data_IF_923517061866
#
_entry.id   IF_923517061866
#
_cell.length_a   1.000
_cell.length_b   1.000
_cell.length_c   1.000
_cell.angle_alpha   90.00
_cell.angle_beta   90.00
_cell.angle_gamma   90.00
#
_symmetry.space_group_name_H-M   'P 1'
#
loop_
_entity.id
_entity.type
_entity.pdbx_description
1 polymer ?
#
# COMPACT_ATOMS: atom_id res chain seq x y z
N UNK A 1 -47.13 -4.39 -0.71
CA UNK A 1 -45.96 -5.36 -1.26
C UNK A 1 -45.69 -5.14 -2.69
N UNK A 2 -44.84 -4.21 -2.81
CA UNK A 2 -44.19 -4.38 -4.47
C UNK A 2 -42.42 -4.49 -4.33
N UNK A 3 -42.29 -5.47 -4.88
CA UNK A 3 -40.86 -5.40 -5.09
C UNK A 3 -40.39 -5.15 -6.19
N UNK A 4 -39.35 -4.45 -5.48
CA UNK A 4 -38.54 -3.48 -6.90
C UNK A 4 -37.06 -4.50 -7.00
N UNK A 5 -37.52 -5.02 -8.71
CA UNK A 5 -36.33 -5.80 -8.90
C UNK A 5 -35.12 -5.27 -9.56
N UNK A 6 -34.09 -5.12 -9.20
CA UNK A 6 -33.13 -4.11 -10.27
C UNK A 6 -32.49 -4.93 -11.13
N UNK A 7 -33.12 -4.26 -12.58
CA UNK A 7 -31.89 -5.06 -13.33
C UNK A 7 -30.44 -4.99 -13.59
N UNK A 8 -30.01 -5.83 -13.83
CA UNK A 8 -28.12 -5.53 -14.34
C UNK A 8 -28.18 -5.88 -15.65
N UNK A 9 -28.35 -5.00 -16.17
CA UNK A 9 -27.37 -4.97 -17.73
C UNK A 9 -26.04 -5.28 -17.61
N UNK A 10 -26.34 -6.80 -18.44
CA UNK A 10 -24.62 -7.09 -18.48
C UNK A 10 -24.65 -6.82 -20.11
N UNK A 11 -23.69 -6.27 -20.61
CA UNK A 11 -23.32 -5.86 -21.87
C UNK A 11 -22.75 -6.99 -22.05
N UNK A 12 -23.46 -7.94 -23.14
CA UNK A 12 -22.29 -9.12 -23.87
C UNK A 12 -21.61 -8.38 -24.82
N UNK A 13 -20.41 -8.32 -25.27
CA UNK A 13 -19.63 -8.44 -26.59
C UNK A 13 -20.00 -9.45 -27.51
N UNK A 14 -21.03 -9.17 -28.67
CA UNK A 14 -20.89 -9.96 -29.75
C UNK A 14 -20.17 -9.32 -30.60
N UNK A 15 -18.66 -10.89 -30.56
CA UNK A 15 -17.82 -10.86 -31.62
C UNK A 15 -18.59 -12.03 -32.59
N UNK A 16 -18.98 -10.92 -33.75
CA UNK A 16 -19.53 -11.49 -35.17
C UNK A 16 -18.35 -11.94 -35.93
N UNK A 17 -18.19 -13.41 -36.09
CA UNK A 17 -17.31 -13.66 -37.24
C UNK A 17 -17.76 -13.56 -38.83
N UNK A 18 -17.40 -12.49 -39.41
CA UNK A 18 -18.26 -13.08 -41.14
C UNK A 18 -16.61 -12.71 -41.76
N UNK A 19 -16.21 -13.33 -42.65
CA UNK A 19 -15.56 -13.77 -43.64
C UNK A 19 -14.93 -12.37 -44.78
N UNK A 20 -14.00 -12.51 -44.99
CA UNK A 20 -13.15 -12.17 -45.80
C UNK A 20 -13.73 -11.46 -46.75
N UNK A 21 -13.89 -10.16 -47.01
CA UNK A 21 -13.95 -9.56 -48.49
C UNK A 21 -12.68 -8.13 -48.70
N UNK A 22 -12.04 -7.71 -49.63
CA UNK A 22 -11.27 -7.25 -49.49
C UNK A 22 -12.16 -5.70 -50.02
N UNK A 23 -11.15 -4.93 -49.17
CA UNK A 23 -11.74 -3.24 -48.78
C UNK A 23 -12.33 -2.58 -48.45
N UNK A 24 -12.81 -2.89 -46.67
CA UNK A 24 -12.97 -2.29 -46.21
C UNK A 24 -11.86 -1.34 -45.02
N UNK A 25 -11.78 -0.38 -45.00
CA UNK A 25 -11.19 0.44 -43.81
C UNK A 25 -12.35 0.18 -42.71
N UNK A 26 -11.67 -0.88 -42.21
CA UNK A 26 -12.26 -1.06 -40.74
C UNK A 26 -11.66 -0.18 -39.79
N UNK A 27 -12.38 1.18 -39.76
CA UNK A 27 -11.42 1.88 -39.09
C UNK A 27 -11.57 2.15 -37.61
N UNK A 28 -10.47 1.36 -36.71
CA UNK A 28 -9.62 1.08 -35.92
C UNK A 28 -10.05 2.03 -34.89
N UNK A 29 -11.36 2.18 -33.88
CA UNK A 29 -11.78 3.36 -33.61
C UNK A 29 -10.34 3.98 -32.51
N UNK A 30 -9.86 4.91 -32.91
CA UNK A 30 -8.79 5.40 -31.90
C UNK A 30 -9.10 5.43 -30.96
N UNK A 31 -8.30 5.03 -29.83
CA UNK A 31 -8.50 5.12 -28.43
C UNK A 31 -8.65 6.46 -28.43
N UNK A 32 -9.47 7.61 -27.30
CA UNK A 32 -9.48 8.37 -27.06
C UNK A 32 -9.33 8.21 -25.69
N UNK A 33 -8.11 8.90 -24.95
CA UNK A 33 -7.95 9.01 -23.07
C UNK A 33 -8.05 10.20 -23.28
N UNK A 34 -8.89 10.90 -21.77
CA UNK A 34 -8.90 12.01 -21.81
C UNK A 34 -7.96 12.85 -21.01
N UNK A 35 -7.37 13.74 -21.25
CA UNK A 35 -5.93 14.06 -21.25
C UNK A 35 -4.54 14.03 -21.18
N UNK A 36 -5.34 13.01 -22.40
CA UNK A 36 -3.36 12.86 -23.20
C UNK A 36 -4.19 12.49 -25.23
N UNK A 37 -2.87 13.60 -25.67
CA UNK A 37 -2.53 13.52 -27.16
C UNK A 37 -1.98 12.82 -27.43
N UNK A 38 -2.13 12.09 -28.50
CA UNK A 38 -1.08 10.74 -29.16
C UNK A 38 -0.89 11.38 -30.39
N UNK A 39 0.64 12.00 -30.54
CA UNK A 39 1.44 12.62 -31.26
C UNK A 39 2.08 11.89 -32.22
N UNK A 40 2.07 10.71 -32.25
CA UNK A 40 2.29 9.38 -32.73
C UNK A 40 3.56 8.96 -32.01
N UNK A 41 4.40 9.60 -31.12
CA UNK A 41 5.78 9.21 -30.51
C UNK A 41 5.44 8.98 -28.96
N UNK A 42 4.42 7.72 -28.52
CA UNK A 42 4.19 6.89 -27.52
C UNK A 42 5.09 6.59 -27.25
N UNK A 43 6.25 7.34 -26.25
CA UNK A 43 6.84 7.20 -25.27
C UNK A 43 6.62 6.16 -24.14
N UNK A 44 5.62 5.93 -23.74
CA UNK A 44 5.09 5.04 -22.81
C UNK A 44 4.82 3.51 -23.62
N UNK A 45 3.88 3.56 -23.94
CA UNK A 45 3.05 2.14 -24.03
C UNK A 45 1.97 2.37 -25.26
N UNK A 46 1.41 0.90 -26.08
CA UNK A 46 0.58 1.44 -26.48
C UNK A 46 -0.92 1.92 -26.24
N UNK A 47 -1.97 1.97 -26.99
CA UNK A 47 -2.89 2.84 -26.66
C UNK A 47 -3.91 2.15 -25.28
N UNK A 48 -3.83 1.11 -25.83
CA UNK A 48 -4.05 -0.35 -24.87
C UNK A 48 -3.62 -0.29 -23.59
N UNK A 49 -2.47 -0.33 -23.56
CA UNK A 49 -1.70 0.07 -22.29
C UNK A 49 -2.21 1.13 -21.61
N UNK A 50 -1.72 2.45 -22.12
CA UNK A 50 -2.05 3.53 -21.61
C UNK A 50 -3.96 3.70 -21.10
N UNK A 51 -4.23 3.53 -21.56
CA UNK A 51 -6.10 3.03 -21.61
C UNK A 51 -5.91 1.96 -20.03
N UNK A 52 -5.25 1.12 -19.87
CA UNK A 52 -5.41 0.41 -18.59
C UNK A 52 -4.84 1.49 -17.38
N UNK A 53 -3.90 2.33 -17.61
CA UNK A 53 -3.29 3.12 -16.84
C UNK A 53 -4.50 4.36 -16.32
N UNK A 54 -4.55 5.07 -17.61
CA UNK A 54 -5.77 5.73 -17.12
C UNK A 54 -6.82 5.10 -16.64
N UNK A 55 -7.50 3.90 -16.57
CA UNK A 55 -8.94 2.83 -15.46
C UNK A 55 -7.97 2.53 -14.04
N UNK A 56 -7.09 2.74 -14.38
CA UNK A 56 -6.32 2.22 -13.06
C UNK A 56 -6.20 3.48 -12.22
N UNK A 57 -5.99 4.98 -12.66
CA UNK A 57 -6.15 6.28 -12.12
C UNK A 57 -7.51 6.70 -11.54
N UNK A 58 -8.39 5.86 -12.73
CA UNK A 58 -9.55 6.64 -11.79
C UNK A 58 -9.96 5.51 -10.69
N UNK A 59 -9.58 3.94 -10.06
CA UNK A 59 -9.72 3.48 -9.17
C UNK A 59 -8.99 4.37 -7.53
N UNK A 60 -7.91 5.19 -7.86
CA UNK A 60 -6.78 5.56 -6.79
C UNK A 60 -7.31 7.23 -6.96
N UNK A 61 -6.87 7.92 -5.79
CA UNK A 61 -6.52 9.45 -5.73
C UNK A 61 -5.32 10.15 -5.94
N UNK A 62 -4.74 11.10 -6.42
CA UNK A 62 -4.04 12.06 -6.25
C UNK A 62 -4.02 12.62 -5.07
N UNK A 63 -2.36 12.73 -4.39
CA UNK A 63 -1.66 13.25 -3.40
C UNK A 63 -1.13 14.87 -4.19
N UNK A 64 -1.92 15.77 -4.20
CA UNK A 64 -1.22 16.81 -5.03
C UNK A 64 0.11 17.16 -4.03
N UNK A 65 0.30 17.31 -3.02
CA UNK A 65 1.54 18.02 -2.43
C UNK A 65 2.58 16.77 -2.56
N UNK A 66 2.52 15.80 -3.22
CA UNK A 66 3.40 15.13 -3.92
C UNK A 66 3.60 14.71 -5.13
N UNK A 67 3.12 15.67 -5.78
CA UNK A 67 3.30 16.11 -6.93
C UNK A 67 4.98 16.96 -7.12
N UNK A 68 5.86 16.31 -8.50
CA UNK A 68 7.22 16.99 -8.78
C UNK A 68 6.62 17.07 -9.52
N UNK A 69 7.91 18.35 -10.33
CA UNK A 69 7.85 18.69 -11.61
C UNK A 69 9.44 18.71 -12.35
N UNK A 70 9.36 17.70 -12.77
CA UNK A 70 10.74 17.33 -13.19
C UNK A 70 11.58 18.35 -14.88
N UNK A 71 12.47 18.93 -14.44
CA UNK A 71 12.74 20.17 -15.51
C UNK A 71 11.87 20.73 -16.58
N UNK A 72 10.56 21.25 -15.88
CA UNK A 72 9.79 22.20 -16.59
C UNK A 72 9.33 20.62 -17.97
N UNK A 73 9.35 19.47 -18.27
CA UNK A 73 8.87 18.45 -19.18
C UNK A 73 8.05 17.93 -18.60
N UNK A 74 8.16 17.03 -17.45
CA UNK A 74 7.50 15.55 -17.38
C UNK A 74 6.94 16.48 -16.03
N UNK A 75 5.85 15.28 -15.32
CA UNK A 75 5.42 15.68 -14.12
C UNK A 75 5.41 13.96 -13.51
N UNK A 76 5.64 14.03 -11.96
CA UNK A 76 5.46 12.87 -11.40
C UNK A 76 4.28 12.52 -10.32
N UNK A 77 2.82 12.28 -10.98
CA UNK A 77 2.07 12.39 -9.92
C UNK A 77 2.09 11.13 -8.28
N UNK A 78 1.26 11.19 -7.56
CA UNK A 78 1.05 10.40 -6.67
C UNK A 78 0.40 10.12 -6.20
N UNK A 79 -0.17 8.63 -6.26
CA UNK A 79 -1.76 8.79 -5.83
C UNK A 79 -1.75 7.54 -4.38
N UNK A 80 -2.80 7.64 -4.00
CA UNK A 80 -3.16 6.59 -2.84
C UNK A 80 -4.60 6.15 -2.89
N UNK A 81 -4.86 4.88 -2.63
CA UNK A 81 -6.45 4.53 -2.97
C UNK A 81 -7.35 5.26 -2.48
N UNK A 82 -7.35 6.58 -1.44
CA UNK A 82 -8.16 7.23 -0.93
C UNK A 82 -7.80 8.91 -1.42
N UNK A 83 -6.42 9.02 -1.57
CA UNK A 83 -5.87 10.74 -2.00
C UNK A 83 -5.31 11.24 -0.51
N UNK A 84 -5.35 10.20 0.59
CA UNK A 84 -5.17 10.39 2.04
C UNK A 84 -4.11 9.84 2.44
N UNK A 85 -3.34 10.10 3.56
CA UNK A 85 -2.73 9.40 4.25
C UNK A 85 -2.78 9.23 5.95
N UNK A 86 -2.78 7.84 6.38
CA UNK A 86 -2.63 7.88 7.84
C UNK A 86 -2.38 6.84 8.13
N UNK A 87 -2.01 7.23 9.69
CA UNK A 87 -1.35 6.07 10.55
C UNK A 87 -1.11 4.83 10.32
N UNK A 88 -0.10 3.90 10.04
CA UNK A 88 0.31 2.72 9.73
C UNK A 88 0.27 2.81 8.23
N UNK A 89 -0.06 1.25 7.19
CA UNK A 89 0.61 1.18 6.02
C UNK A 89 -0.04 2.08 5.17
N UNK A 90 0.56 2.67 4.55
CA UNK A 90 -0.40 2.92 3.20
C UNK A 90 0.66 2.71 1.66
N UNK A 91 -0.39 2.68 0.64
CA UNK A 91 0.08 2.13 -1.07
C UNK A 91 0.31 3.56 -1.21
N UNK A 92 1.19 3.75 -2.18
CA UNK A 92 1.88 5.03 -2.68
C UNK A 92 2.15 4.44 -4.46
N UNK A 93 0.97 5.07 -5.25
CA UNK A 93 1.37 4.94 -6.90
C UNK A 93 2.02 6.23 -7.56
N UNK A 94 3.43 6.09 -8.04
CA UNK A 94 3.59 7.14 -8.89
C UNK A 94 3.73 6.42 -10.41
N UNK A 95 3.53 7.49 -11.17
CA UNK A 95 3.21 7.92 -12.39
C UNK A 95 3.96 8.95 -13.31
N UNK A 96 4.30 8.77 -14.73
CA UNK A 96 4.98 9.96 -14.80
C UNK A 96 4.31 10.11 -16.36
N UNK A 97 4.25 11.40 -16.31
CA UNK A 97 4.06 12.15 -17.69
C UNK A 97 4.45 13.06 -18.46
N UNK A 98 4.30 13.36 -19.58
CA UNK A 98 4.80 14.62 -20.18
C UNK A 98 3.81 15.68 -19.97
N UNK A 99 4.33 16.86 -19.81
CA UNK A 99 3.75 18.09 -19.61
C UNK A 99 2.86 18.15 -20.86
N UNK A 100 3.82 18.31 -22.00
CA UNK A 100 2.86 18.59 -22.67
C UNK A 100 1.55 18.00 -23.58
N UNK A 101 1.78 16.79 -23.49
CA UNK A 101 0.75 16.07 -24.50
C UNK A 101 -0.20 15.19 -23.19
N UNK A 102 0.31 15.09 -22.43
CA UNK A 102 -0.32 14.12 -21.05
C UNK A 102 0.22 12.39 -21.08
N UNK A 103 1.05 12.17 -21.99
CA UNK A 103 1.53 10.93 -21.90
C UNK A 103 2.03 10.09 -21.11
N UNK A 104 1.79 8.84 -20.84
CA UNK A 104 2.28 7.79 -19.79
C UNK A 104 3.94 8.05 -20.00
N UNK A 105 4.66 7.99 -19.27
CA UNK A 105 6.19 7.43 -19.41
C UNK A 105 6.80 5.77 -18.19
N UNK A 106 6.81 4.98 -18.91
CA UNK A 106 7.28 3.89 -18.39
C UNK A 106 8.88 3.52 -17.78
N UNK A 107 9.36 4.33 -18.49
CA UNK A 107 10.90 4.91 -18.35
C UNK A 107 11.07 5.63 -17.15
N UNK A 108 10.81 5.59 -16.14
CA UNK A 108 11.28 6.01 -15.09
C UNK A 108 11.19 5.35 -13.63
N UNK A 109 12.19 5.97 -12.51
CA UNK A 109 12.21 5.15 -11.69
C UNK A 109 12.24 6.20 -10.06
N UNK A 110 11.74 5.94 -8.97
CA UNK A 110 11.67 6.54 -8.02
C UNK A 110 12.67 5.66 -6.82
N UNK A 111 13.84 5.95 -6.45
CA UNK A 111 14.91 4.74 -6.27
C UNK A 111 14.85 5.05 -4.75
N UNK A 112 14.19 6.11 -4.11
CA UNK A 112 13.94 6.79 -2.44
C UNK A 112 13.13 7.22 -1.80
N UNK A 113 12.43 6.93 -1.12
CA UNK A 113 11.22 7.38 -0.35
C UNK A 113 11.72 7.85 0.95
N UNK A 114 11.66 9.16 1.25
CA UNK A 114 12.29 9.61 2.64
C UNK A 114 11.19 10.62 3.64
N UNK A 115 10.19 9.95 4.08
CA UNK A 115 9.15 10.67 5.38
C UNK A 115 10.10 11.23 6.27
N UNK A 116 9.66 12.19 6.91
CA UNK A 116 10.47 12.68 8.23
C UNK A 116 9.52 13.52 9.30
N UNK A 117 9.04 13.63 10.31
CA UNK A 117 8.32 13.60 11.41
C UNK A 117 9.79 14.83 12.09
N UNK A 118 8.85 15.71 12.36
CA UNK A 118 9.44 16.82 13.24
C UNK A 118 8.83 16.76 14.58
N UNK A 119 9.19 16.47 15.97
CA UNK A 119 8.46 16.33 16.65
C UNK A 119 8.48 17.89 17.96
N UNK A 120 7.55 18.71 18.00
CA UNK A 120 8.15 20.26 18.15
C UNK A 120 8.39 19.76 19.95
N UNK A 121 7.72 19.10 20.37
CA UNK A 121 8.12 19.12 22.09
C UNK A 121 9.47 18.81 22.36
N UNK A 122 9.75 18.00 21.71
CA UNK A 122 11.38 16.81 21.97
C UNK A 122 12.27 17.91 21.33
N UNK A 123 12.37 18.81 19.90
CA UNK A 123 13.14 19.03 19.02
C UNK A 123 13.74 18.40 18.07
N UNK A 124 13.54 17.30 17.84
CA UNK A 124 13.92 15.84 17.30
C UNK A 124 13.19 15.60 16.29
N UNK A 125 14.08 14.98 15.34
CA UNK A 125 13.09 13.95 13.81
C UNK A 125 13.30 13.19 13.74
N UNK A 126 12.64 12.01 13.16
CA UNK A 126 12.54 11.02 13.22
C UNK A 126 11.71 10.49 11.74
N UNK A 127 12.37 8.95 11.67
CA UNK A 127 11.70 8.49 10.20
C UNK A 127 10.64 7.18 10.79
N UNK A 128 10.47 6.75 9.98
CA UNK A 128 9.08 5.79 9.64
C UNK A 128 9.61 4.58 8.33
N UNK A 129 8.77 3.32 8.91
CA UNK A 129 8.41 2.45 7.83
C UNK A 129 8.54 2.51 6.61
N UNK A 130 9.54 2.29 5.34
CA UNK A 130 8.86 2.73 4.11
C UNK A 130 9.54 1.85 3.37
N UNK A 131 9.17 1.69 2.05
CA UNK A 131 9.63 0.86 0.74
C UNK A 131 11.13 1.36 0.53
N UNK A 132 12.48 0.74 -0.08
CA UNK A 132 13.33 1.42 -0.27
C UNK A 132 12.86 2.48 -1.83
N UNK A 133 12.43 2.37 -2.00
CA UNK A 133 11.61 3.34 -3.60
C UNK A 133 10.28 2.52 -4.12
N UNK A 134 9.75 2.97 -4.99
CA UNK A 134 9.09 2.21 -5.66
C UNK A 134 9.37 1.86 -7.16
N UNK A 135 8.51 0.11 -7.21
CA UNK A 135 8.76 -0.70 -8.03
C UNK A 135 7.95 -0.58 -8.74
N UNK A 136 8.23 -1.49 -10.32
CA UNK A 136 6.63 -1.89 -11.48
C UNK A 136 5.44 -2.55 -10.32
N UNK A 137 4.50 -2.33 -10.27
CA UNK A 137 3.22 -2.34 -9.60
C UNK A 137 2.85 -3.32 -10.57
N UNK A 138 2.81 -3.39 -11.60
CA UNK A 138 2.33 -4.65 -12.02
C UNK A 138 2.16 -4.33 -13.81
N UNK A 139 2.88 -5.96 -14.53
CA UNK A 139 2.75 -5.74 -16.03
C UNK A 139 2.23 -5.37 -16.91
N UNK A 140 0.57 -5.47 -16.15
CA UNK A 140 -0.69 -4.37 -17.04
C UNK A 140 -0.68 -3.27 -16.70
N UNK A 141 0.18 -2.57 -15.82
CA UNK A 141 0.27 -0.75 -15.87
C UNK A 141 2.07 -0.46 -15.48
N UNK A 142 2.26 -0.78 -17.06
CA UNK A 142 3.91 -0.66 -17.14
C UNK A 142 4.27 0.92 -16.83
N UNK A 143 3.36 1.96 -16.54
CA UNK A 143 3.67 3.15 -16.67
C UNK A 143 3.03 3.83 -14.71
N UNK A 144 3.24 2.78 -14.31
CA UNK A 144 2.96 2.82 -12.62
C UNK A 144 3.73 2.01 -11.58
N UNK A 145 4.14 2.91 -10.87
CA UNK A 145 5.11 2.54 -9.77
C UNK A 145 4.52 2.58 -8.09
N UNK A 146 5.20 1.28 -8.21
CA UNK A 146 4.07 0.97 -6.44
C UNK A 146 5.69 1.27 -5.37
N UNK A 147 5.43 2.22 -4.29
CA UNK A 147 5.74 2.36 -2.74
C UNK A 147 4.86 2.01 -1.97
N UNK A 148 5.26 2.07 -0.74
CA UNK A 148 4.72 1.91 0.43
C UNK A 148 5.55 2.77 1.72
N UNK A 149 4.52 3.34 2.54
CA UNK A 149 4.78 4.07 3.73
C UNK A 149 4.05 3.57 5.30
N UNK A 150 4.77 3.59 6.49
CA UNK A 150 3.92 3.01 7.39
C UNK A 150 3.87 4.04 8.24
N UNK A 151 3.21 5.12 8.63
CA UNK A 151 3.43 6.13 9.59
C UNK A 151 3.15 5.52 10.82
N UNK A 152 4.46 6.12 11.66
CA UNK A 152 3.82 5.40 13.43
C UNK A 152 2.96 6.72 14.06
N UNK A 153 2.83 7.87 13.34
CA UNK A 153 2.15 8.68 14.37
C UNK A 153 1.68 9.83 13.31
N UNK A 154 0.15 10.16 13.69
CA UNK A 154 -0.85 11.06 13.04
C UNK A 154 0.21 12.69 13.02
N UNK A 155 0.17 13.56 12.24
CA UNK A 155 -0.03 14.92 12.27
C UNK A 155 -1.22 15.69 13.46
N UNK A 156 -0.07 16.37 14.07
CA UNK A 156 -0.44 17.34 15.15
C UNK A 156 -0.27 18.69 15.68
N UNK A 157 -0.38 18.98 16.63
CA UNK A 157 0.58 20.13 17.07
C UNK A 157 1.60 19.68 17.37
N UNK A 158 2.40 18.81 18.22
CA UNK A 158 2.97 18.29 18.50
C UNK A 158 4.08 17.39 17.53
N UNK A 159 3.52 17.35 16.01
CA UNK A 159 4.33 16.53 15.18
C UNK A 159 3.99 16.55 13.81
N UNK A 160 4.58 17.54 13.04
CA UNK A 160 4.48 17.40 11.54
C UNK A 160 5.34 16.47 10.30
N UNK A 161 4.21 16.05 9.62
CA UNK A 161 5.24 15.20 8.70
C UNK A 161 5.96 15.89 7.40
N UNK A 162 6.85 15.55 6.57
CA UNK A 162 7.38 16.23 5.49
C UNK A 162 7.75 14.79 4.99
N UNK A 163 7.45 14.85 3.63
CA UNK A 163 8.12 13.77 2.69
C UNK A 163 8.94 14.29 1.55
N UNK A 164 9.66 13.33 1.45
CA UNK A 164 10.59 13.39 0.24
C UNK A 164 11.31 12.21 -0.42
N UNK A 165 11.25 12.64 -2.06
CA UNK A 165 11.45 11.57 -2.81
C UNK A 165 12.83 11.82 -3.97
N UNK A 166 13.27 10.95 -4.67
CA UNK A 166 14.08 11.36 -5.54
C UNK A 166 13.27 10.11 -6.78
N UNK A 167 13.30 11.09 -8.21
CA UNK A 167 12.86 10.39 -9.46
C UNK A 167 13.86 10.63 -10.58
N UNK A 168 13.71 9.35 -11.01
CA UNK A 168 14.65 9.96 -12.93
C UNK A 168 13.99 9.68 -13.89
N UNK A 169 13.30 10.55 -14.85
CA UNK A 169 12.32 10.46 -15.47
C UNK A 169 13.26 10.59 -16.99
N UNK A 170 13.22 9.43 -18.08
CA UNK A 170 14.34 9.46 -19.54
C UNK A 170 15.23 9.77 -18.73
N UNK A 171 15.99 9.42 -17.62
CA UNK A 171 17.09 10.49 -17.39
C UNK A 171 17.67 11.40 -17.11
N UNK A 172 16.46 12.20 -16.70
CA UNK A 172 16.28 13.46 -16.03
C UNK A 172 15.94 13.04 -14.50
N UNK A 173 17.04 14.29 -13.55
CA UNK A 173 16.77 13.60 -12.22
C UNK A 173 15.73 14.96 -11.46
N UNK A 174 15.37 14.72 -11.08
CA UNK A 174 13.81 15.22 -10.52
C UNK A 174 14.16 15.25 -8.45
N UNK A 175 13.77 15.85 -8.22
CA UNK A 175 13.77 15.75 -6.45
C UNK A 175 12.70 16.25 -5.91
N UNK A 176 11.44 15.38 -5.15
CA UNK A 176 10.33 16.71 -4.59
C UNK A 176 11.16 16.37 -2.82
N UNK A 177 11.38 17.79 -2.30
CA UNK A 177 11.97 17.95 -0.88
C UNK A 177 11.11 18.75 0.08
N UNK A 178 11.20 17.71 1.36
CA UNK A 178 10.43 18.48 2.15
C UNK A 178 8.79 18.78 2.16
N UNK A 179 8.02 18.38 1.50
CA UNK A 179 6.64 18.29 0.88
C UNK A 179 5.80 17.95 2.13
N UNK A 180 5.29 19.63 2.73
CA UNK A 180 3.91 19.13 3.49
C UNK A 180 3.11 18.21 3.48
N UNK A 181 2.96 16.89 4.46
CA UNK A 181 1.18 16.38 4.23
C UNK A 181 1.08 16.42 5.97
N UNK A 182 -0.35 15.78 4.95
CA UNK A 182 -1.35 15.61 6.37
C UNK A 182 -1.22 14.39 6.35
N UNK A 183 -0.81 13.42 7.82
CA UNK A 183 -1.44 12.19 7.85
C UNK A 183 -2.82 12.06 9.14
N UNK A 184 -3.66 11.41 8.88
CA UNK A 184 -4.68 11.46 9.91
C UNK A 184 -4.25 10.00 10.58
N UNK A 185 -4.99 10.22 11.89
CA UNK A 185 -5.28 8.96 12.70
C UNK A 185 -6.26 7.74 11.93
N UNK A 186 -6.08 6.90 12.14
CA UNK A 186 -7.30 5.73 12.04
C UNK A 186 -7.68 5.39 12.88
N UNK A 187 -9.38 5.23 13.09
CA UNK A 187 -9.66 4.77 13.95
C UNK A 187 -9.67 4.46 15.08
N UNK A 188 -9.98 4.25 15.99
CA UNK A 188 -10.07 3.17 17.29
C UNK A 188 -10.08 1.70 16.71
N UNK A 189 -9.63 1.18 17.22
CA UNK A 189 -9.67 -0.66 16.82
C UNK A 189 -9.50 -0.95 15.63
N UNK A 190 -8.80 0.17 14.77
CA UNK A 190 -7.74 0.16 13.32
C UNK A 190 -6.35 0.41 13.41
N UNK A 191 -6.03 0.51 14.42
CA UNK A 191 -4.46 0.08 14.97
C UNK A 191 -3.90 -0.66 14.52
N UNK A 192 -3.56 -0.77 13.20
CA UNK A 192 -2.68 -1.91 13.04
C UNK A 192 -0.57 -2.35 12.62
N UNK A 193 -0.36 -1.21 13.66
CA UNK A 193 0.70 -0.78 12.95
C UNK A 193 1.22 -1.03 14.24
N UNK A 194 1.74 -2.16 14.90
CA UNK A 194 2.50 -2.63 16.17
C UNK A 194 4.17 -2.84 16.07
N UNK A 195 4.47 -2.36 17.26
CA UNK A 195 6.31 -2.71 17.30
C UNK A 195 6.29 -3.58 18.48
N UNK A 196 7.54 -4.53 18.15
CA UNK A 196 7.89 -5.30 19.28
C UNK A 196 9.61 -4.61 19.57
N UNK A 197 10.12 -5.66 20.46
CA UNK A 197 11.69 -5.88 20.90
C UNK A 197 12.33 -7.17 20.63
N UNK A 198 13.19 -6.99 19.93
CA UNK A 198 14.35 -8.51 20.21
C UNK A 198 15.28 -7.34 20.49
N UNK A 199 16.24 -7.89 22.13
CA UNK A 199 17.13 -7.41 22.16
C UNK A 199 16.78 -6.02 22.48
N UNK A 200 17.75 -5.37 22.19
CA UNK A 200 17.70 -3.65 21.98
C UNK A 200 17.21 -3.00 20.76
N UNK A 201 17.48 -4.05 19.69
CA UNK A 201 16.34 -3.67 18.65
C UNK A 201 14.73 -3.57 18.65
N UNK A 202 14.61 -2.28 17.52
CA UNK A 202 13.16 -2.38 17.56
C UNK A 202 12.86 -2.85 16.43
N UNK A 203 11.28 -3.46 16.15
CA UNK A 203 11.00 -3.56 14.64
C UNK A 203 8.66 -2.79 14.87
N UNK A 204 9.18 -2.86 13.70
CA UNK A 204 7.30 -2.29 13.20
C UNK A 204 6.85 -3.29 12.67
N UNK A 205 5.66 -3.57 12.79
CA UNK A 205 5.22 -4.90 12.15
C UNK A 205 3.83 -4.21 11.42
N UNK A 206 3.89 -3.96 10.21
CA UNK A 206 2.50 -2.72 9.38
C UNK A 206 1.72 -4.13 8.62
N UNK A 207 0.48 -3.94 9.49
CA UNK A 207 -0.45 -4.66 8.61
C UNK A 207 -0.91 -3.95 7.50
N UNK A 208 -0.54 -4.80 6.28
CA UNK A 208 -1.17 -4.40 4.86
C UNK A 208 -2.52 -4.91 4.44
N UNK A 209 -3.29 -6.19 4.28
CA UNK A 209 -4.28 -6.90 4.04
C UNK A 209 -4.32 -7.54 5.11
N UNK A 210 -6.04 -7.88 5.63
CA UNK A 210 -6.90 -7.36 4.64
C UNK A 210 -6.93 -5.92 5.16
N UNK A 211 -7.92 -4.95 4.34
CA UNK A 211 -8.42 -3.68 4.95
C UNK A 211 -10.17 -3.71 5.06
N UNK A 212 -10.59 -5.09 4.57
CA UNK A 212 -12.19 -5.26 4.59
C UNK A 212 -12.07 -6.74 5.31
N UNK A 213 -12.02 -6.67 6.55
CA UNK A 213 -12.15 -8.10 7.24
C UNK A 213 -13.54 -8.52 6.98
N UNK A 214 -13.64 -10.15 7.01
CA UNK A 214 -14.93 -11.13 6.47
C UNK A 214 -15.05 -12.22 7.59
N UNK A 215 -16.13 -13.03 7.67
CA UNK A 215 -16.56 -14.04 8.44
C UNK A 215 -15.69 -15.36 7.59
N UNK A 216 -14.99 -16.31 8.01
CA UNK A 216 -14.44 -17.14 6.82
C UNK A 216 -12.58 -16.92 6.58
N UNK A 217 -12.12 -17.27 5.81
CA UNK A 217 -10.51 -17.27 5.49
C UNK A 217 -10.53 -15.58 5.15
N UNK A 218 -9.65 -15.44 5.90
CA UNK A 218 -8.92 -13.57 5.54
C UNK A 218 -7.30 -14.10 5.23
N UNK A 219 -7.02 -13.36 3.88
CA UNK A 219 -5.16 -13.84 4.14
C UNK A 219 -4.75 -12.33 4.48
N UNK A 220 -3.75 -12.71 5.39
CA UNK A 220 -3.49 -11.58 6.22
C UNK A 220 -1.77 -11.54 5.09
N UNK A 221 -1.29 -10.04 4.89
CA UNK A 221 -0.38 -9.53 4.15
C UNK A 221 0.58 -8.65 5.55
N UNK A 222 1.63 -8.50 5.76
CA UNK A 222 2.28 -7.32 6.90
C UNK A 222 3.71 -7.26 6.31
N UNK A 223 4.69 -6.31 6.52
CA UNK A 223 5.95 -5.92 6.63
C UNK A 223 6.34 -5.95 7.72
N UNK A 224 7.35 -6.73 7.79
CA UNK A 224 8.25 -6.40 9.59
C UNK A 224 9.54 -5.15 8.69
N UNK A 225 9.78 -4.03 9.61
CA UNK A 225 10.70 -3.59 9.61
C UNK A 225 11.20 -2.85 10.57
N UNK A 226 12.99 -2.38 10.75
CA UNK A 226 13.76 -2.12 11.59
C UNK A 226 14.02 -0.76 11.86
N UNK A 227 14.12 -0.73 12.92
CA UNK A 227 13.86 0.97 13.43
C UNK A 227 15.49 0.98 13.31
N UNK A 228 15.62 2.45 12.53
CA UNK A 228 17.45 2.43 11.86
C UNK A 228 18.45 3.37 12.82
N UNK A 229 19.35 3.73 13.11
CA UNK A 229 20.34 4.42 13.56
C UNK A 229 20.87 4.69 12.60
N UNK A 230 20.99 6.25 12.74
CA UNK A 230 20.13 7.01 13.33
C UNK A 230 18.56 7.09 12.87
N UNK A 231 17.66 7.81 13.56
CA UNK A 231 16.01 7.54 13.54
C UNK A 231 15.83 8.09 12.33
N UNK A 232 16.71 9.01 12.25
CA UNK A 232 16.25 10.31 10.94
C UNK A 232 15.88 9.32 9.63
N UNK A 233 17.09 8.11 9.60
CA UNK A 233 16.66 7.20 8.23
C UNK A 233 15.51 6.54 7.99
N UNK A 234 15.12 6.45 6.78
CA UNK A 234 13.99 5.91 6.56
C UNK A 234 13.91 4.31 7.23
N UNK A 235 13.28 3.28 7.68
CA UNK A 235 13.16 2.05 8.50
C UNK A 235 12.71 0.71 7.77
N UNK A 236 14.01 0.56 7.20
CA UNK A 236 13.80 -0.53 5.80
C UNK A 236 13.05 -1.83 6.49
N UNK A 237 13.06 -3.12 5.70
CA UNK A 237 12.44 -3.93 6.09
C UNK A 237 13.57 -4.90 6.75
N UNK A 238 13.27 -5.42 7.45
CA UNK A 238 14.21 -6.18 8.58
C UNK A 238 14.44 -7.15 7.61
N UNK A 239 16.08 -7.37 7.83
CA UNK A 239 16.72 -8.65 7.25
C UNK A 239 16.51 -9.63 7.95
N UNK A 240 16.36 -9.95 9.16
CA UNK A 240 15.64 -11.38 9.92
C UNK A 240 14.97 -12.22 9.99
N UNK A 241 14.80 -13.26 9.91
CA UNK A 241 13.39 -13.93 9.37
C UNK A 241 13.02 -14.23 10.41
N UNK A 242 11.15 -13.85 10.54
CA UNK A 242 10.31 -14.46 11.87
C UNK A 242 9.53 -14.91 11.27
N UNK A 243 9.46 -15.81 12.19
CA UNK A 243 7.69 -16.62 12.05
C UNK A 243 6.20 -15.94 12.96
N UNK A 244 5.64 -15.35 12.31
CA UNK A 244 4.67 -14.42 13.49
C UNK A 244 3.19 -15.60 13.74
N UNK A 245 3.39 -16.36 14.98
CA UNK A 245 1.70 -16.89 14.75
C UNK A 245 0.77 -16.28 15.03
N UNK A 246 -0.48 -16.51 14.69
CA UNK A 246 -1.80 -16.03 15.16
C UNK A 246 -2.50 -16.86 15.64
N UNK A 247 -3.21 -16.35 16.79
CA UNK A 247 -4.22 -16.41 17.83
C UNK A 247 -5.28 -16.05 17.84
N UNK A 248 -6.60 -16.07 16.80
CA UNK A 248 -7.77 -15.08 17.15
C UNK A 248 -8.64 -15.55 18.20
N UNK A 249 -9.29 -14.64 19.09
CA UNK A 249 -9.73 -14.78 20.22
C UNK A 249 -10.70 -13.59 20.30
N UNK A 250 -12.47 -13.65 20.72
CA UNK A 250 -13.40 -12.79 21.16
C UNK A 250 -13.56 -12.55 22.20
N UNK A 251 -13.00 -11.61 22.92
CA UNK A 251 -13.23 -10.96 24.29
C UNK A 251 -14.20 -11.21 24.64
N UNK A 252 -15.46 -10.89 24.06
CA UNK A 252 -16.77 -10.00 24.48
C UNK A 252 -17.74 -12.10 24.43
N UNK A 253 -17.16 -12.70 24.09
CA UNK A 253 -17.58 -14.34 24.29
C UNK A 253 -16.33 -15.12 24.63
N UNK A 254 -15.82 -14.73 26.01
CA UNK A 254 -15.60 -15.62 26.82
C UNK A 254 -14.08 -16.11 26.25
N UNK A 255 -13.36 -15.33 25.04
CA UNK A 255 -12.25 -15.79 24.60
C UNK A 255 -12.06 -16.81 23.87
N UNK A 256 -13.45 -16.97 23.12
CA UNK A 256 -13.62 -18.03 22.03
C UNK A 256 -12.77 -17.83 20.80
N UNK A 257 -11.99 -19.07 20.44
CA UNK A 257 -10.86 -19.11 19.43
C UNK A 257 -11.46 -19.63 18.38
N UNK A 258 -10.40 -19.42 17.23
CA UNK A 258 -11.41 -19.55 15.24
C UNK A 258 -9.58 -20.55 15.16
N UNK A 259 -10.20 -21.86 14.49
CA UNK A 259 -9.46 -22.73 14.16
C UNK A 259 -8.53 -22.28 12.98
N UNK A 260 -8.07 -23.16 12.48
CA UNK A 260 -6.86 -23.17 11.00
C UNK A 260 -6.36 -21.90 10.44
N UNK A 261 -5.49 -21.25 11.68
CA UNK A 261 -5.07 -19.98 11.55
C UNK A 261 -3.55 -20.84 10.71
N UNK A 262 -2.94 -19.75 9.50
CA UNK A 262 -2.08 -20.07 9.26
C UNK A 262 -1.14 -19.05 9.65
N UNK A 263 0.16 -19.28 10.32
CA UNK A 263 0.86 -18.14 10.81
C UNK A 263 1.92 -17.53 9.61
N UNK A 264 2.21 -15.90 9.74
CA UNK A 264 2.82 -15.14 8.32
C UNK A 264 4.12 -15.70 8.88
N UNK A 265 4.39 -15.84 7.17
CA UNK A 265 5.71 -16.20 7.37
C UNK A 265 6.68 -15.38 5.83
N UNK A 266 7.72 -15.28 6.25
CA UNK A 266 8.70 -14.16 4.86
C UNK A 266 8.57 -14.58 3.85
N UNK A 267 8.27 -13.95 2.53
CA UNK A 267 8.17 -14.00 1.41
C UNK A 267 9.13 -13.50 0.12
N UNK A 268 9.46 -13.77 -0.71
CA UNK A 268 10.68 -13.28 -1.91
C UNK A 268 10.74 -11.94 -1.52
N UNK A 269 9.60 -11.06 -1.64
CA UNK A 269 9.37 -10.07 -2.06
C UNK A 269 9.90 -9.13 -0.27
N UNK A 270 10.28 -9.37 0.22
CA UNK A 270 9.96 -9.25 2.12
C UNK A 270 8.62 -8.81 2.78
N UNK A 271 7.44 -9.19 1.79
CA UNK A 271 6.12 -9.30 2.96
C UNK A 271 6.41 -10.86 3.77
N UNK A 272 5.08 -10.93 4.86
CA UNK A 272 5.05 -11.82 5.60
C UNK A 272 3.24 -11.79 4.99
N UNK A 273 3.30 -13.65 4.87
CA UNK A 273 2.08 -13.91 4.38
C UNK A 273 1.38 -15.13 5.27
N UNK A 274 0.17 -15.21 5.41
CA UNK A 274 -0.47 -16.00 6.34
C UNK A 274 -2.25 -16.17 6.27
N UNK A 275 -2.41 -16.88 7.09
CA UNK A 275 -3.98 -16.94 6.51
C UNK A 275 -5.07 -16.81 8.13
N UNK A 276 -6.07 -16.00 8.79
CA UNK A 276 -6.69 -16.25 9.58
C UNK A 276 -7.70 -17.09 9.16
N UNK A 277 -8.90 -17.57 10.15
CA UNK A 277 -9.93 -18.18 9.94
C UNK A 277 -10.94 -17.06 11.15
N UNK A 278 -11.96 -16.28 10.87
CA UNK A 278 -12.51 -15.51 11.71
C UNK A 278 -13.90 -16.33 11.53
N UNK A 279 -14.39 -16.96 12.25
CA UNK A 279 -16.03 -17.73 12.24
C UNK A 279 -17.44 -17.16 12.56
N UNK A 280 -17.13 -16.18 12.96
CA UNK A 280 -18.25 -15.41 13.31
C UNK A 280 -17.85 -13.70 13.68
N UNK A 281 -19.50 -12.98 12.86
CA UNK A 281 -19.39 -11.67 13.03
C UNK A 281 -18.90 -11.12 14.45
N UNK A 282 -18.27 -10.15 14.78
CA UNK A 282 -18.00 -9.02 16.38
C UNK A 282 -16.31 -8.69 16.47
N UNK A 283 -16.13 -8.47 17.63
CA UNK A 283 -15.04 -7.89 17.36
C UNK A 283 -13.96 -9.08 18.26
N UNK A 284 -13.05 -9.02 17.29
CA UNK A 284 -11.38 -10.02 17.41
C UNK A 284 -10.40 -9.57 17.93
N UNK A 285 -9.82 -10.00 19.01
CA UNK A 285 -8.45 -9.62 19.00
C UNK A 285 -7.61 -10.87 18.66
N UNK A 286 -6.82 -10.65 17.60
CA UNK A 286 -5.69 -11.15 17.12
C UNK A 286 -4.29 -11.06 17.61
N UNK A 287 -4.31 -12.11 18.48
CA UNK A 287 -3.21 -12.28 19.45
C UNK A 287 -1.98 -12.81 19.11
N UNK A 288 -0.29 -12.05 18.56
CA UNK A 288 0.81 -12.44 17.71
C UNK A 288 1.79 -13.28 18.64
N UNK A 289 2.06 -14.18 18.31
CA UNK A 289 3.66 -14.53 18.65
C UNK A 289 4.24 -14.26 17.52
N UNK A 290 5.51 -13.60 17.94
CA UNK A 290 6.88 -13.17 17.17
C UNK A 290 7.99 -14.64 17.37
N UNK A 291 8.38 -14.91 16.38
CA UNK A 291 9.08 -17.03 16.60
C UNK A 291 10.56 -16.01 15.80
N UNK A 292 11.56 -16.27 15.75
CA UNK A 292 13.18 -15.69 15.37
C UNK A 292 13.29 -17.09 14.86
N UNK A 293 13.67 -17.49 13.72
CA UNK A 293 14.33 -18.18 12.84
C UNK A 293 14.67 -19.95 13.62
N UNK A 294 15.12 -20.05 14.76
CA UNK A 294 15.24 -20.96 15.64
C UNK A 294 14.29 -21.50 16.03
N UNK A 295 12.94 -20.76 16.33
CA UNK A 295 11.96 -21.18 16.55
C UNK A 295 11.50 -20.36 18.19
N UNK A 296 12.06 -19.75 18.57
CA UNK A 296 12.56 -19.42 20.08
C UNK A 296 11.33 -17.64 20.18
N UNK A 297 10.60 -17.82 21.09
CA UNK A 297 9.23 -16.91 21.28
C UNK A 297 10.34 -15.13 21.70
N UNK A 298 10.36 -14.56 20.67
CA UNK A 298 11.12 -13.24 20.86
C UNK A 298 10.24 -11.93 21.20
N UNK A 299 8.92 -12.46 20.48
CA UNK A 299 8.14 -11.05 21.42
C UNK A 299 6.65 -11.81 21.15
N UNK A 300 5.72 -11.10 22.09
CA UNK A 300 4.19 -11.76 22.16
C UNK A 300 4.32 -13.33 22.74
N UNK A 301 3.19 -13.39 22.70
CA UNK A 301 3.29 -15.19 23.15
C UNK A 301 2.85 -15.31 24.88
N UNK A 302 2.62 -13.84 25.04
CA UNK A 302 2.41 -14.05 27.15
C UNK A 302 0.97 -14.97 27.31
N UNK A 303 0.75 -15.44 28.84
CA UNK A 303 -0.04 -15.94 29.16
C UNK A 303 -1.65 -15.49 28.85
N UNK A 304 -2.57 -16.28 28.04
CA UNK A 304 -4.04 -15.27 27.30
C UNK A 304 -4.69 -16.04 28.44
N UNK A 305 -4.27 -16.23 29.55
CA UNK A 305 -5.21 -16.77 30.69
C UNK A 305 -6.13 -15.47 31.24
N UNK A 306 -5.92 -14.54 31.04
CA UNK A 306 -6.97 -13.29 31.37
C UNK A 306 -7.37 -12.48 29.98
N UNK A 307 -6.85 -13.23 28.94
CA UNK A 307 -7.35 -12.50 27.34
C UNK A 307 -6.66 -11.55 26.36
N UNK A 308 -5.39 -11.14 27.27
CA UNK A 308 -4.25 -10.19 27.27
C UNK A 308 -3.57 -10.57 26.59
N UNK A 309 -2.74 -10.03 25.15
CA UNK A 309 -1.20 -10.06 25.02
C UNK A 309 -0.68 -8.68 24.86
N UNK A 310 0.57 -9.08 24.63
CA UNK A 310 1.53 -7.43 24.56
C UNK A 310 1.33 -7.30 23.44
N UNK A 311 1.11 -8.08 22.16
CA UNK A 311 1.04 -7.81 20.89
C UNK A 311 0.08 -8.60 20.15
N UNK A 312 -0.73 -7.60 19.58
CA UNK A 312 -2.05 -7.96 19.31
C UNK A 312 -2.36 -6.93 18.12
N UNK A 313 -3.43 -7.48 17.06
CA UNK A 313 -4.34 -6.52 16.50
C UNK A 313 -5.79 -6.76 16.80
N UNK A 314 -6.61 -5.46 16.69
CA UNK A 314 -7.75 -5.95 17.23
C UNK A 314 -9.03 -5.66 15.45
N UNK A 315 -10.24 -6.13 15.33
CA UNK A 315 -10.59 -6.21 14.43
C UNK A 315 -12.24 -6.07 14.76
N UNK A 316 -12.80 -5.47 13.94
CA UNK A 316 -14.58 -6.05 14.02
C UNK A 316 -14.99 -6.38 12.96
N UNK A 317 -15.76 -7.17 12.62
CA UNK A 317 -16.63 -7.89 11.43
C UNK A 317 -17.84 -7.74 11.51
#
# INVERSE_FOLDING_TARGET
MKKVMRLFIAAAVLVGLTSCNSNDDLGTQAIEIPGITFDGDLECCSAEEALAVYNFLQTVKNIPELTLDVADKYQVAVYSPTGELHTGYNDLYFVATKKQNGNYIKDFSIPSLTPLMFMSKMNMYHSTPVSAGAKLFDYTYLAVRKGWVSFLMNTSEAGSWTFSYDANVLGTEGKLQEANIIVDALPEGQQWLKNFKVSDQTYFLSLVNPTDWKTGTNTITAYVSQKSDPITVPYALAEEQFTIEIDPRMPDMGNHSSPNNVALTRQSDGSYQGSINLTMTGRWRIHLTVKDAQGNVVAGGDDLSDGFSSLFWEVTI
#
